data_IF_136910665301
#
_entry.id   IF_136910665301
#
_cell.length_a   1.000
_cell.length_b   1.000
_cell.length_c   1.000
_cell.angle_alpha   90.00
_cell.angle_beta   90.00
_cell.angle_gamma   90.00
#
_symmetry.space_group_name_H-M   'P 1'
#
loop_
_entity.id
_entity.type
_entity.pdbx_description
1 polymer ?
#
# COMPACT_ATOMS: atom_id res chain seq x y z
N UNK A 1 -19.54 9.27 26.28
CA UNK A 1 -18.99 9.28 24.66
C UNK A 1 -19.50 8.08 24.01
N UNK A 2 -20.26 7.77 22.72
CA UNK A 2 -20.40 6.59 22.00
C UNK A 2 -19.12 6.06 21.65
N UNK A 3 -18.87 4.60 21.42
CA UNK A 3 -17.69 4.16 21.73
C UNK A 3 -17.85 4.15 20.08
N UNK A 4 -16.72 4.42 19.76
CA UNK A 4 -16.83 4.72 17.59
C UNK A 4 -16.25 2.83 17.47
N UNK A 5 -17.35 2.32 16.72
CA UNK A 5 -16.63 1.30 16.23
C UNK A 5 -15.66 0.83 15.84
N UNK A 6 -14.34 -0.97 16.11
CA UNK A 6 -13.34 -0.99 15.38
C UNK A 6 -13.97 -0.33 13.62
N UNK A 7 -14.83 -1.56 13.49
CA UNK A 7 -15.12 -1.19 11.80
C UNK A 7 -15.10 0.18 11.02
N UNK A 8 -15.70 0.81 11.95
CA UNK A 8 -16.23 2.39 11.62
C UNK A 8 -14.46 3.28 11.32
N UNK A 9 -13.48 2.62 12.31
CA UNK A 9 -11.92 3.47 12.43
C UNK A 9 -11.38 2.76 11.39
N UNK A 10 -11.79 1.83 10.99
CA UNK A 10 -10.98 0.87 9.51
C UNK A 10 -11.86 1.43 8.18
N UNK A 11 -13.13 1.43 8.96
CA UNK A 11 -13.57 2.14 7.02
C UNK A 11 -12.93 3.57 6.98
N UNK A 12 -12.99 4.35 8.33
CA UNK A 12 -12.14 5.92 7.98
C UNK A 12 -10.52 5.82 7.68
N UNK A 13 -10.02 4.38 7.80
CA UNK A 13 -8.20 4.56 7.45
C UNK A 13 -8.14 3.66 6.17
N UNK A 14 -9.44 3.45 5.69
CA UNK A 14 -9.52 2.92 4.37
C UNK A 14 -9.66 3.96 3.40
N UNK A 15 -10.63 4.95 3.80
CA UNK A 15 -11.12 6.08 3.58
C UNK A 15 -10.06 7.11 2.32
N UNK A 16 -9.17 7.21 3.71
CA UNK A 16 -8.22 7.92 3.65
C UNK A 16 -6.92 7.59 2.60
N UNK A 17 -6.57 6.04 2.82
CA UNK A 17 -5.85 5.25 2.02
C UNK A 17 -6.41 5.95 0.57
N UNK A 18 -7.52 5.67 0.10
CA UNK A 18 -8.35 5.09 -1.00
C UNK A 18 -8.07 7.00 -1.69
N UNK A 19 -8.27 7.60 -0.76
CA UNK A 19 -8.22 9.21 -1.46
C UNK A 19 -6.88 9.79 -1.62
N UNK A 20 -5.90 9.30 -1.02
CA UNK A 20 -4.68 9.18 -1.37
C UNK A 20 -4.02 8.21 -2.64
N UNK A 21 -4.64 7.33 -2.90
CA UNK A 21 -4.40 6.26 -4.21
C UNK A 21 -4.98 6.79 -5.04
N UNK A 22 -6.12 7.47 -4.72
CA UNK A 22 -6.98 8.22 -6.03
C UNK A 22 -6.14 9.73 -6.75
N UNK A 23 -5.83 10.15 -5.95
CA UNK A 23 -4.54 11.33 -5.75
C UNK A 23 -3.34 11.17 -6.54
N UNK A 24 -2.53 10.13 -6.07
CA UNK A 24 -1.45 9.35 -6.55
C UNK A 24 -1.63 9.34 -8.24
N UNK A 25 -2.81 8.63 -8.77
CA UNK A 25 -3.24 8.61 -9.85
C UNK A 25 -3.01 9.15 -11.13
N UNK A 26 -3.08 10.50 -10.53
CA UNK A 26 -2.52 12.25 -11.25
C UNK A 26 -1.58 13.09 -10.74
N UNK A 27 -1.25 12.53 -9.51
CA UNK A 27 0.13 13.80 -9.00
C UNK A 27 1.05 12.95 -8.63
N UNK A 28 2.44 13.24 -8.13
CA UNK A 28 3.50 13.30 -7.46
C UNK A 28 3.33 13.38 -6.28
N UNK A 29 4.24 12.35 -5.48
CA UNK A 29 4.36 12.17 -4.12
C UNK A 29 4.94 13.67 -3.33
N UNK A 30 5.65 14.63 -3.78
CA UNK A 30 5.77 15.87 -3.62
C UNK A 30 4.55 16.72 -3.35
N UNK A 31 3.67 16.25 -4.11
CA UNK A 31 2.48 17.61 -4.38
C UNK A 31 1.14 17.08 -3.52
N UNK A 32 1.30 15.63 -3.14
CA UNK A 32 0.47 15.24 -2.35
C UNK A 32 0.23 15.96 -0.82
N UNK A 33 -0.68 16.59 -0.15
CA UNK A 33 -0.66 16.96 1.09
C UNK A 33 -1.98 16.49 1.95
N UNK A 34 -1.78 16.23 2.96
CA UNK A 34 -2.85 16.10 3.76
C UNK A 34 -4.18 17.14 3.50
N UNK A 35 -4.34 17.74 2.94
CA UNK A 35 -5.17 18.80 2.75
C UNK A 35 -5.72 18.88 1.07
N UNK A 36 -4.83 17.78 0.54
CA UNK A 36 -5.59 17.51 -0.99
C UNK A 36 -5.91 16.33 -0.65
N UNK A 37 -5.47 15.48 0.50
CA UNK A 37 -6.29 14.18 0.80
C UNK A 37 -7.25 14.46 1.46
N UNK A 38 -7.65 15.28 2.52
CA UNK A 38 -8.93 15.88 2.81
C UNK A 38 -10.10 16.58 1.88
N UNK A 39 -9.43 17.03 1.02
CA UNK A 39 -11.00 17.17 0.02
C UNK A 39 -11.15 16.18 -0.57
N UNK A 40 -10.93 14.95 -0.51
CA UNK A 40 -11.09 13.72 -1.40
C UNK A 40 -11.81 12.77 -0.17
N UNK A 41 -11.82 12.99 0.95
CA UNK A 41 -12.61 12.11 2.03
C UNK A 41 -13.72 12.96 2.17
N UNK A 42 -14.62 12.25 2.61
CA UNK A 42 -16.37 12.90 3.25
C UNK A 42 -16.25 13.40 4.49
N UNK A 43 -14.92 13.62 5.38
CA UNK A 43 -14.66 14.11 6.35
C UNK A 43 -13.25 15.35 6.20
N UNK A 44 -13.21 15.87 7.27
CA UNK A 44 -11.92 17.09 7.26
C UNK A 44 -10.48 16.85 7.16
N UNK A 45 -9.96 17.41 6.87
CA UNK A 45 -8.57 17.32 7.34
C UNK A 45 -8.27 17.17 8.71
N UNK A 46 -9.16 17.46 9.47
CA UNK A 46 -8.28 17.46 11.15
C UNK A 46 -8.66 16.67 11.59
N UNK A 47 -9.59 15.55 10.77
CA UNK A 47 -9.86 14.24 10.99
C UNK A 47 -9.04 13.24 11.10
N UNK A 48 -8.28 13.68 9.89
CA UNK A 48 -7.07 12.47 9.07
C UNK A 48 -5.86 12.34 10.35
N UNK A 49 -5.50 13.17 11.05
CA UNK A 49 -4.16 12.77 12.32
C UNK A 49 -5.42 12.27 13.25
N UNK A 50 -6.93 11.62 13.10
CA UNK A 50 -6.64 10.83 14.15
C UNK A 50 -6.60 9.50 14.10
N UNK A 51 -5.61 9.11 12.43
CA UNK A 51 -5.33 8.24 11.74
C UNK A 51 -3.64 7.88 11.57
N UNK A 52 -3.24 9.27 11.06
CA UNK A 52 -2.14 9.08 10.11
C UNK A 52 -1.34 10.72 10.19
N UNK A 53 -0.60 10.86 11.10
CA UNK A 53 0.66 12.03 11.45
C UNK A 53 0.94 12.93 10.16
N UNK A 54 1.15 12.11 9.36
CA UNK A 54 1.68 12.31 8.51
C UNK A 54 1.57 11.88 6.90
N UNK A 55 1.45 12.58 5.45
CA UNK A 55 1.60 11.95 4.29
C UNK A 55 2.14 10.76 4.09
N UNK A 56 3.49 10.81 4.31
CA UNK A 56 4.36 9.59 4.62
C UNK A 56 3.77 8.36 5.15
N UNK A 57 2.86 8.58 6.48
CA UNK A 57 2.70 6.83 6.97
C UNK A 57 1.28 6.75 5.76
N UNK A 58 0.84 7.57 5.53
CA UNK A 58 -0.77 6.98 4.58
C UNK A 58 0.09 6.31 3.34
N UNK A 59 1.13 7.23 2.76
CA UNK A 59 1.99 6.30 1.45
C UNK A 59 2.37 4.77 1.77
N UNK A 60 3.30 4.97 3.34
CA UNK A 60 3.08 3.80 3.79
C UNK A 60 2.36 2.64 3.44
N UNK A 61 0.96 3.02 4.21
CA UNK A 61 -0.09 1.97 4.32
C UNK A 61 -0.49 1.80 3.00
N UNK A 62 -0.54 2.77 1.64
CA UNK A 62 -0.94 2.24 0.83
C UNK A 62 0.49 1.17 0.07
N UNK A 63 1.59 1.32 0.02
CA UNK A 63 2.86 0.73 -0.09
C UNK A 63 2.24 -1.23 0.48
N UNK A 64 1.76 -0.93 1.53
CA UNK A 64 1.72 -1.95 2.54
C UNK A 64 0.61 -2.86 1.77
N UNK A 65 -0.71 -1.98 1.17
CA UNK A 65 -1.71 -2.70 0.76
C UNK A 65 -1.57 -3.09 -0.85
N UNK A 66 -0.33 -2.36 -1.25
CA UNK A 66 0.06 -2.76 -2.79
C UNK A 66 1.04 -4.22 -2.80
N UNK A 67 1.46 -4.51 -1.48
CA UNK A 67 1.98 -5.39 -1.50
C UNK A 67 1.70 -6.92 -1.02
N UNK A 68 0.72 -6.87 0.04
CA UNK A 68 -0.18 -7.66 0.83
C UNK A 68 -1.71 -8.20 -0.32
N UNK A 69 -1.69 -7.31 -1.35
CA UNK A 69 -2.64 -7.50 -2.53
C UNK A 69 -1.30 -8.66 -3.72
N UNK A 70 -0.36 -8.47 -3.66
CA UNK A 70 0.57 -8.66 -4.38
C UNK A 70 0.67 -9.79 -4.15
N UNK A 71 1.23 -10.12 -2.34
CA UNK A 71 1.62 -11.78 -2.18
C UNK A 71 0.34 -12.41 -2.18
N UNK A 72 -1.19 -11.84 -2.48
CA UNK A 72 -1.70 -12.73 -2.80
C UNK A 72 -2.04 -13.23 -4.18
N UNK A 73 -1.75 -12.08 -5.14
CA UNK A 73 -1.61 -13.03 -6.33
C UNK A 73 -0.31 -14.37 -6.66
N UNK A 74 0.02 -14.22 -5.77
CA UNK A 74 1.80 -14.74 -6.20
C UNK A 74 1.62 -16.14 -5.14
N UNK A 75 0.02 -16.13 -4.34
CA UNK A 75 -0.34 -17.17 -3.56
C UNK A 75 -1.14 -17.47 -4.49
N UNK A 76 -2.03 -17.47 -5.16
CA UNK A 76 -2.92 -17.58 -6.03
C UNK A 76 -2.14 -18.53 -7.48
N UNK A 77 -1.15 -17.79 -8.05
CA UNK A 77 -0.27 -18.04 -8.91
C UNK A 77 -0.06 -19.61 -8.03
N UNK A 78 1.06 -19.66 -7.34
CA UNK A 78 1.37 -20.96 -6.43
C UNK A 78 0.51 -22.04 -6.50
N UNK A 79 -0.68 -21.89 -5.50
CA UNK A 79 -1.60 -22.96 -5.57
C UNK A 79 -2.42 -23.45 -6.55
N UNK A 80 -2.12 -22.99 -7.59
CA UNK A 80 -2.76 -23.26 -9.17
C UNK A 80 -1.95 -24.33 -10.03
N UNK A 81 -0.53 -23.54 -9.97
CA UNK A 81 0.62 -24.51 -10.33
C UNK A 81 1.50 -25.64 -9.75
N UNK A 82 1.60 -26.98 -9.88
CA UNK A 82 1.91 -27.99 -8.87
C UNK A 82 4.21 -27.81 -9.50
N UNK A 83 4.15 -27.26 -10.56
CA UNK A 83 5.29 -26.90 -11.10
C UNK A 83 5.41 -25.84 -11.82
N UNK A 84 6.27 -25.02 -11.97
CA UNK A 84 6.44 -24.17 -13.13
C UNK A 84 8.34 -24.10 -13.89
N UNK A 85 7.99 -23.93 -14.54
CA UNK A 85 9.32 -23.87 -15.46
C UNK A 85 10.21 -22.20 -15.29
N UNK A 86 11.31 -22.48 -15.82
CA UNK A 86 11.50 -20.81 -15.14
C UNK A 86 11.30 -20.25 -16.23
N UNK A 87 10.55 -20.47 -17.89
CA UNK A 87 10.45 -19.35 -18.65
C UNK A 87 8.82 -18.99 -18.13
N UNK A 88 7.90 -19.68 -17.73
CA UNK A 88 6.60 -19.93 -17.29
C UNK A 88 6.47 -19.04 -15.54
N UNK A 89 7.74 -19.26 -15.12
CA UNK A 89 7.82 -18.34 -14.21
C UNK A 89 7.92 -16.93 -14.20
N UNK A 90 9.11 -16.72 -14.92
CA UNK A 90 9.17 -15.36 -15.42
C UNK A 90 8.13 -15.10 -15.85
N UNK A 91 7.42 -15.42 -17.16
CA UNK A 91 5.88 -14.75 -17.49
C UNK A 91 4.67 -14.35 -16.64
N UNK A 92 4.66 -15.73 -15.54
CA UNK A 92 3.42 -15.28 -14.89
C UNK A 92 4.07 -14.28 -13.79
N UNK A 93 5.26 -13.99 -13.08
CA UNK A 93 5.94 -12.75 -12.27
C UNK A 93 5.91 -11.68 -13.29
N UNK A 94 6.21 -11.41 -14.56
CA UNK A 94 5.78 -10.09 -15.06
C UNK A 94 4.38 -9.63 -15.33
N UNK A 95 3.85 -11.12 -15.97
CA UNK A 95 1.97 -10.31 -15.53
C UNK A 95 1.53 -10.36 -14.41
N UNK A 96 1.72 -10.77 -13.09
CA UNK A 96 1.65 -10.72 -12.10
C UNK A 96 2.07 -8.89 -11.61
N UNK A 97 2.98 -8.32 -11.67
CA UNK A 97 3.47 -7.25 -11.72
C UNK A 97 3.05 -5.88 -12.99
N UNK A 98 2.75 -6.53 -14.06
CA UNK A 98 2.37 -5.34 -14.96
C UNK A 98 0.62 -4.87 -14.97
N UNK A 99 0.24 -5.72 -14.14
CA UNK A 99 -1.13 -5.26 -13.17
C UNK A 99 -1.25 -3.95 -12.14
N UNK A 100 -0.27 -3.60 -11.91
CA UNK A 100 0.20 -3.15 -10.50
C UNK A 100 0.77 -1.94 -11.13
N UNK A 101 0.70 -1.07 -12.00
CA UNK A 101 1.16 0.08 -12.05
C UNK A 101 1.24 1.06 -11.05
N UNK A 102 0.25 1.21 -10.03
CA UNK A 102 0.34 1.96 -8.56
C UNK A 102 1.63 1.44 -7.66
N UNK A 103 1.99 0.24 -7.72
CA UNK A 103 3.07 -0.69 -6.91
C UNK A 103 4.05 0.11 -7.52
N UNK A 104 4.38 -0.64 -8.57
CA UNK A 104 5.28 0.08 -9.96
C UNK A 104 5.70 1.64 -9.78
N UNK A 105 4.92 2.20 -9.15
CA UNK A 105 5.46 4.20 -9.59
C UNK A 105 5.81 3.79 -8.36
N UNK A 106 4.78 3.23 -6.80
CA UNK A 106 5.44 3.39 -5.11
C UNK A 106 7.27 2.82 -5.31
N UNK A 107 7.34 2.05 -6.60
CA UNK A 107 8.70 1.63 -6.57
C UNK A 107 9.79 2.51 -6.84
N UNK A 108 9.35 3.22 -7.64
CA UNK A 108 9.66 4.11 -8.24
C UNK A 108 10.36 5.30 -7.63
N UNK A 109 9.90 5.19 -6.30
CA UNK A 109 9.96 6.17 -5.71
C UNK A 109 10.96 6.54 -4.31
N UNK A 110 11.85 7.42 -4.10
CA UNK A 110 12.89 7.14 -3.18
C UNK A 110 12.26 6.68 -1.75
N UNK A 111 12.49 5.80 -1.18
CA UNK A 111 11.88 5.04 -0.13
C UNK A 111 11.98 5.55 1.15
N UNK A 112 13.27 6.54 1.36
CA UNK A 112 13.87 7.25 2.54
C UNK A 112 12.89 7.93 2.31
N UNK A 113 12.32 9.33 1.33
CA UNK A 113 11.73 9.91 1.62
C UNK A 113 10.43 9.62 2.03
N UNK A 114 10.03 8.41 1.65
CA UNK A 114 8.53 7.72 2.61
C UNK A 114 8.54 7.48 3.91
N UNK A 115 10.00 6.67 4.62
CA UNK A 115 9.82 6.73 5.53
C UNK A 115 10.50 7.10 6.56
N UNK A 116 11.55 8.38 6.13
CA UNK A 116 12.05 9.60 6.83
C UNK A 116 11.06 9.99 8.30
N UNK A 117 9.39 10.38 7.69
CA UNK A 117 8.56 10.92 8.58
C UNK A 117 7.74 9.94 9.24
N UNK A 118 7.86 9.04 9.50
CA UNK A 118 6.72 7.91 9.83
C UNK A 118 7.31 7.64 11.23
N UNK A 119 5.80 6.81 11.71
CA UNK A 119 5.97 6.64 13.30
C UNK A 119 6.88 5.04 13.05
N UNK A 120 7.62 4.29 13.80
CA UNK A 120 8.26 3.25 13.87
C UNK A 120 7.41 1.90 13.80
N UNK A 121 6.53 2.21 14.51
CA UNK A 121 5.56 1.11 14.10
C UNK A 121 4.84 0.53 13.07
N UNK A 122 4.76 2.05 12.17
CA UNK A 122 4.22 1.95 10.78
C UNK A 122 5.31 1.47 9.67
N UNK A 123 6.54 1.56 9.84
CA UNK A 123 7.82 1.42 9.79
C UNK A 123 7.92 -0.36 9.66
N UNK A 124 7.55 -1.34 11.11
CA UNK A 124 7.28 -2.72 11.63
C UNK A 124 6.37 -3.19 10.65
N UNK A 125 4.86 -2.53 10.15
CA UNK A 125 3.82 -3.30 9.55
C UNK A 125 4.24 -3.14 7.93
N UNK A 126 4.83 -2.34 7.27
CA UNK A 126 5.28 -1.87 6.42
C UNK A 126 6.56 -2.90 5.74
N UNK A 127 7.47 -3.12 6.56
CA UNK A 127 8.76 -4.04 6.24
C UNK A 127 8.54 -5.44 6.10
N UNK A 128 6.88 -5.92 7.31
CA UNK A 128 6.37 -7.36 7.07
C UNK A 128 5.97 -7.59 5.97
N UNK A 129 4.90 -6.71 5.69
CA UNK A 129 4.19 -6.96 4.05
C UNK A 129 5.38 -6.83 2.79
N UNK A 130 6.15 -6.12 2.96
CA UNK A 130 7.91 -6.46 1.98
C UNK A 130 8.33 -7.64 2.43
N UNK A 131 8.72 -7.88 3.63
CA UNK A 131 8.84 -9.19 3.74
C UNK A 131 8.48 -10.51 3.09
N UNK A 132 6.65 -10.53 3.42
CA UNK A 132 5.75 -11.15 3.00
C UNK A 132 6.14 -11.84 1.57
N UNK A 133 6.09 -10.61 0.76
CA UNK A 133 6.12 -10.06 -0.85
C UNK A 133 7.57 -11.17 -1.49
N UNK A 134 8.57 -10.87 -0.70
CA UNK A 134 10.04 -11.44 -0.73
C UNK A 134 9.98 -12.98 -0.56
N UNK A 135 9.34 -13.38 0.51
CA UNK A 135 9.41 -14.75 0.89
C UNK A 135 7.80 -15.50 -0.26
N UNK A 136 7.11 -14.86 -0.64
CA UNK A 136 6.15 -15.20 -1.50
C UNK A 136 7.14 -15.52 -3.36
N UNK A 137 7.83 -14.55 -3.57
CA UNK A 137 8.09 -14.52 -4.86
C UNK A 137 9.94 -15.99 -4.38
N UNK A 138 10.10 -16.39 -3.54
CA UNK A 138 11.33 -17.29 -3.48
C UNK A 138 10.46 -18.83 -2.70
N UNK A 139 9.18 -18.48 -2.98
CA UNK A 139 8.33 -19.95 -2.80
C UNK A 139 8.03 -20.29 -4.76
N UNK A 140 8.55 -18.83 -5.45
CA UNK A 140 7.62 -19.69 -6.77
C UNK A 140 9.12 -20.40 -7.47
#
# INVERSE_FOLDING_TARGET
MPKVSEEVLLARREEIIDACAKLYETMNFKDITLKEIGKVTTFNRTAIYNYFNTKEEIFLALMQREYDLWVADLEQLLSAHESLSHDELADALSRSLEKRSRLLKLLSMNHFDMEGNSRYENLVEFKRSYGKSMQAVRHC
#
